data_IF_765989958834
#
_entry.id   IF_765989958834
#
_cell.length_a   1.000
_cell.length_b   1.000
_cell.length_c   1.000
_cell.angle_alpha   90.00
_cell.angle_beta   90.00
_cell.angle_gamma   90.00
#
_symmetry.space_group_name_H-M   'P 1'
#
loop_
_entity.id
_entity.type
_entity.pdbx_description
1 polymer ?
#
# COMPACT_ATOMS: atom_id res chain seq x y z
N UNK A 1 21.75 27.51 -15.12
CA UNK A 1 21.28 28.55 -13.61
C UNK A 1 19.77 27.52 -13.96
N UNK A 2 18.95 27.72 -15.24
CA UNK A 2 18.10 27.55 -15.47
C UNK A 2 17.48 25.52 -15.78
N UNK A 3 18.87 25.07 -16.13
CA UNK A 3 18.75 23.79 -15.89
C UNK A 3 18.66 23.12 -14.46
N UNK A 4 19.90 23.56 -13.54
CA UNK A 4 19.85 23.14 -12.37
C UNK A 4 18.42 23.63 -11.56
N UNK A 5 17.36 24.72 -11.93
CA UNK A 5 16.29 24.93 -11.11
C UNK A 5 15.30 23.85 -11.65
N UNK A 6 15.19 23.19 -12.80
CA UNK A 6 14.34 22.30 -13.15
C UNK A 6 14.52 20.49 -12.49
N UNK A 7 16.50 21.06 -12.83
CA UNK A 7 16.26 19.21 -11.97
C UNK A 7 16.63 19.44 -10.20
N UNK A 8 16.27 20.11 -9.68
CA UNK A 8 16.10 20.93 -8.47
C UNK A 8 14.48 20.31 -8.12
N UNK A 9 13.67 21.01 -9.19
CA UNK A 9 12.00 20.78 -8.80
C UNK A 9 11.64 19.36 -9.06
N UNK A 10 12.40 18.75 -10.17
CA UNK A 10 11.54 17.56 -10.74
C UNK A 10 12.45 16.36 -9.31
N UNK A 11 13.09 16.59 -9.04
CA UNK A 11 13.81 16.18 -7.56
C UNK A 11 12.96 16.01 -6.33
N UNK A 12 12.05 17.22 -5.90
CA UNK A 12 11.50 17.26 -4.98
C UNK A 12 9.99 16.59 -5.35
N UNK A 13 9.69 16.40 -7.05
CA UNK A 13 8.65 15.94 -6.88
C UNK A 13 8.49 14.69 -7.07
N UNK A 14 9.79 13.82 -6.86
CA UNK A 14 10.12 12.73 -6.77
C UNK A 14 10.21 12.25 -5.65
N UNK A 15 10.57 12.76 -4.28
CA UNK A 15 10.55 12.71 -3.19
C UNK A 15 8.94 12.44 -2.56
N UNK A 16 8.43 13.16 -2.76
CA UNK A 16 6.72 12.71 -2.73
C UNK A 16 5.65 11.98 -2.83
N UNK A 17 6.36 11.15 -3.54
CA UNK A 17 5.66 9.70 -3.72
C UNK A 17 6.15 9.02 -2.79
N UNK A 18 7.53 9.04 -2.50
CA UNK A 18 7.84 8.05 -1.08
C UNK A 18 7.20 8.03 -0.01
N UNK A 19 6.28 9.47 0.59
CA UNK A 19 5.22 9.10 1.91
C UNK A 19 4.19 9.07 1.42
N UNK A 20 3.75 8.76 -0.15
CA UNK A 20 2.06 7.95 -0.48
C UNK A 20 2.08 6.34 -0.67
N UNK A 21 3.48 6.01 -0.56
CA UNK A 21 2.97 4.48 -0.68
C UNK A 21 2.80 4.02 0.26
N UNK A 22 2.12 3.94 1.77
CA UNK A 22 1.96 3.24 2.69
C UNK A 22 0.40 3.93 2.50
N UNK A 23 -0.11 5.28 2.53
CA UNK A 23 -1.54 5.50 2.20
C UNK A 23 -2.07 5.09 1.61
N UNK A 24 -1.28 4.91 0.15
CA UNK A 24 -1.91 4.11 -0.71
C UNK A 24 -2.48 2.58 -1.03
N UNK A 25 -1.62 2.20 -0.22
CA UNK A 25 -1.23 0.53 0.53
C UNK A 25 -2.56 -0.11 1.73
N UNK A 26 -2.56 0.71 2.26
CA UNK A 26 -3.50 0.86 3.20
C UNK A 26 -5.13 1.06 2.81
N UNK A 27 -5.22 2.43 2.23
CA UNK A 27 -6.45 2.74 1.25
C UNK A 27 -6.94 1.24 -0.07
N UNK A 28 -6.17 0.82 -0.34
CA UNK A 28 -6.25 -0.18 -0.94
C UNK A 28 -6.56 -1.43 -0.68
N UNK A 29 -5.71 -1.78 0.49
CA UNK A 29 -6.31 -3.42 1.62
C UNK A 29 -7.72 -2.82 2.35
N UNK A 30 -7.83 -1.68 3.05
CA UNK A 30 -9.17 -1.74 3.58
C UNK A 30 -10.50 -1.77 2.38
N UNK A 31 -10.14 -1.36 1.10
CA UNK A 31 -11.11 -1.53 0.21
C UNK A 31 -11.11 -3.02 -0.06
N UNK A 32 -10.41 -3.82 -0.08
CA UNK A 32 -10.22 -5.49 -0.52
C UNK A 32 -11.14 -6.18 0.67
N UNK A 33 -10.62 -5.98 2.17
CA UNK A 33 -11.60 -6.05 2.95
C UNK A 33 -12.97 -6.33 3.19
N UNK A 34 -13.13 -4.89 2.79
CA UNK A 34 -14.79 -4.18 2.97
C UNK A 34 -15.43 -5.21 1.66
N UNK A 35 -15.28 -5.53 0.21
CA UNK A 35 -15.49 -6.24 -0.28
C UNK A 35 -15.18 -7.83 0.05
N UNK A 36 -14.95 -8.17 0.58
CA UNK A 36 -14.42 -9.31 0.95
C UNK A 36 -16.13 -9.42 2.31
N UNK A 37 -16.63 -8.50 2.80
CA UNK A 37 -17.35 -8.19 3.54
C UNK A 37 -18.86 -8.14 3.14
N UNK A 38 -18.58 -8.15 1.56
CA UNK A 38 -20.54 -8.24 0.80
C UNK A 38 -20.37 -9.54 0.36
N UNK A 39 -19.70 -10.87 0.46
CA UNK A 39 -19.53 -11.74 0.10
C UNK A 39 -20.79 -12.51 1.26
N UNK A 40 -21.85 -13.10 0.91
CA UNK A 40 -23.07 -14.06 1.57
C UNK A 40 -22.61 -15.05 2.51
N UNK A 41 -21.62 -16.07 1.55
CA UNK A 41 -21.16 -17.18 1.78
C UNK A 41 -19.70 -17.02 2.77
N UNK A 42 -20.21 -17.91 3.89
CA UNK A 42 -19.46 -17.78 5.30
C UNK A 42 -18.13 -18.22 4.71
N UNK A 43 -17.86 -19.22 4.27
CA UNK A 43 -16.64 -19.53 3.93
C UNK A 43 -15.62 -19.16 2.59
N UNK A 44 -16.54 -18.51 1.81
CA UNK A 44 -16.11 -17.78 0.70
C UNK A 44 -15.18 -16.09 1.27
N UNK A 45 -15.87 -16.13 2.01
CA UNK A 45 -15.65 -14.84 2.76
C UNK A 45 -14.62 -14.93 3.48
N UNK A 46 -14.29 -16.06 4.75
CA UNK A 46 -13.35 -16.24 5.14
C UNK A 46 -11.49 -16.43 4.37
N UNK A 47 -11.97 -17.00 3.22
CA UNK A 47 -10.90 -17.36 2.33
C UNK A 47 -10.60 -16.21 1.84
N UNK A 48 -11.98 -15.48 1.17
CA UNK A 48 -11.49 -13.98 1.21
C UNK A 48 -10.25 -12.93 2.06
N UNK A 49 -10.82 -13.39 2.99
CA UNK A 49 -10.43 -12.41 4.17
C UNK A 49 -9.19 -12.91 4.61
N UNK A 50 -8.89 -13.61 4.24
CA UNK A 50 -7.57 -14.81 4.88
C UNK A 50 -6.11 -14.48 4.00
N UNK A 51 -6.99 -14.55 2.48
CA UNK A 51 -6.14 -14.06 1.61
C UNK A 51 -5.52 -12.63 1.30
N UNK A 52 -6.55 -11.57 1.59
CA UNK A 52 -6.61 -10.02 1.70
C UNK A 52 -5.19 -9.85 2.91
N UNK A 53 -5.70 -10.66 4.11
CA UNK A 53 -4.40 -10.71 5.26
C UNK A 53 -3.45 -11.33 5.27
N UNK A 54 -2.97 -12.35 4.48
CA UNK A 54 -1.79 -12.68 4.05
C UNK A 54 -0.46 -11.89 3.50
N UNK A 55 -1.22 -11.29 2.65
CA UNK A 55 -0.58 -10.42 1.62
C UNK A 55 -0.14 -8.83 2.34
N UNK A 56 -0.66 -8.53 3.43
CA UNK A 56 -0.42 -7.52 3.95
C UNK A 56 0.80 -8.15 4.94
N UNK A 57 0.88 -8.98 5.69
CA UNK A 57 1.60 -9.36 6.84
C UNK A 57 2.71 -9.17 5.98
N UNK A 58 2.67 -10.09 4.85
CA UNK A 58 4.06 -10.20 4.20
C UNK A 58 4.57 -8.44 3.66
N UNK A 59 3.84 -8.00 3.58
CA UNK A 59 3.89 -6.57 3.03
C UNK A 59 4.99 -6.11 3.97
N UNK A 60 3.66 -5.94 5.52
CA UNK A 60 3.94 -4.79 6.54
C UNK A 60 5.92 -5.90 7.36
N UNK A 61 5.46 -7.27 7.40
CA UNK A 61 7.22 -7.65 7.74
C UNK A 61 8.59 -7.27 7.01
N UNK A 62 8.49 -7.00 5.26
CA UNK A 62 9.42 -6.32 4.51
C UNK A 62 9.77 -5.25 4.98
N UNK A 63 8.54 -4.25 5.06
CA UNK A 63 8.70 -3.15 5.90
C UNK A 63 9.45 -2.81 6.81
N UNK A 64 9.14 -3.46 7.77
CA UNK A 64 9.72 -3.71 9.20
C UNK A 64 11.44 -4.46 9.39
N UNK A 65 11.67 -4.88 8.14
CA UNK A 65 12.79 -5.54 7.72
C UNK A 65 13.98 -4.73 7.22
N UNK A 66 13.26 -3.52 5.97
CA UNK A 66 14.06 -2.47 5.64
C UNK A 66 14.00 -1.12 6.79
N UNK A 67 13.40 -1.25 7.64
CA UNK A 67 13.79 -0.57 8.85
C UNK A 67 14.21 -0.64 9.88
N UNK A 68 15.11 -2.00 10.08
CA UNK A 68 15.97 -2.13 11.06
C UNK A 68 17.62 -1.76 10.58
#
# INVERSE_FOLDING_TARGET
MRRLVILASLAAAVSATACSSQRAYDAGQAWQRNECGKIPDMQERQRCMNAASTSYDDYRRQRQDIQK
#
